data_IF_352940398975
#
_entry.id   IF_352940398975
#
_cell.length_a   1.000
_cell.length_b   1.000
_cell.length_c   1.000
_cell.angle_alpha   90.00
_cell.angle_beta   90.00
_cell.angle_gamma   90.00
#
_symmetry.space_group_name_H-M   'P 1'
#
loop_
_entity.id
_entity.type
_entity.pdbx_description
1 polymer ?
#
# COMPACT_ATOMS: atom_id res chain seq x y z
N UNK A 1 -2.18 8.91 7.61
CA UNK A 1 -3.15 7.43 7.31
C UNK A 1 -3.17 6.01 6.04
N UNK A 2 -3.26 5.15 6.36
CA UNK A 2 -2.90 4.29 4.96
C UNK A 2 -4.16 3.58 4.64
N UNK A 3 -4.60 3.56 3.36
CA UNK A 3 -6.15 2.72 2.75
C UNK A 3 -5.40 1.50 2.21
N UNK A 4 -5.45 0.57 2.85
CA UNK A 4 -5.08 -0.77 2.22
C UNK A 4 -6.29 -1.75 1.87
N UNK A 5 -5.81 -1.70 0.24
CA UNK A 5 -6.12 -2.78 -0.53
C UNK A 5 -6.06 -4.37 -0.75
N UNK A 6 -6.03 -5.05 0.02
CA UNK A 6 -5.83 -6.35 -0.39
C UNK A 6 -5.84 -7.24 -1.68
N UNK A 7 -5.51 -8.50 -2.09
CA UNK A 7 -5.41 -9.04 -3.28
C UNK A 7 -6.96 -10.05 -3.20
N UNK A 8 -7.02 -10.92 -4.34
CA UNK A 8 -8.16 -11.28 -4.90
C UNK A 8 -8.08 -12.73 -3.93
N UNK A 9 -9.42 -13.01 -3.73
CA UNK A 9 -9.37 -14.08 -2.49
C UNK A 9 -9.86 -13.80 -0.77
N UNK A 10 -9.61 -12.35 -0.75
CA UNK A 10 -9.32 -11.66 0.49
C UNK A 10 -11.23 -11.89 0.55
N UNK A 11 -11.40 -12.25 1.47
CA UNK A 11 -13.00 -12.64 2.08
C UNK A 11 -13.53 -12.16 3.94
N UNK A 12 -14.36 -11.65 3.69
CA UNK A 12 -14.22 -10.84 5.35
C UNK A 12 -13.87 -11.87 6.37
N UNK A 13 -14.31 -13.35 6.32
CA UNK A 13 -13.58 -14.46 6.90
C UNK A 13 -12.20 -14.22 6.99
N UNK A 14 -11.35 -14.47 6.15
CA UNK A 14 -9.55 -14.70 6.17
C UNK A 14 -9.50 -13.56 6.07
N UNK A 15 -10.03 -12.31 5.97
CA UNK A 15 -9.58 -10.55 5.75
C UNK A 15 -9.80 -10.16 7.18
N UNK A 16 -10.58 -10.30 7.74
CA UNK A 16 -10.82 -9.76 9.29
C UNK A 16 -10.93 -10.96 10.07
N UNK A 17 -11.55 -12.49 10.38
CA UNK A 17 -11.53 -13.27 11.08
C UNK A 17 -11.11 -14.27 10.75
N UNK A 18 -8.89 -14.02 11.33
CA UNK A 18 -8.66 -15.57 11.21
C UNK A 18 -9.17 -16.55 11.96
N UNK A 19 -8.67 -17.79 12.02
CA UNK A 19 -9.15 -19.16 12.87
C UNK A 19 -8.88 -18.64 14.44
N UNK A 20 -9.82 -18.71 14.72
CA UNK A 20 -10.25 -18.61 16.18
C UNK A 20 -10.70 -16.74 16.74
N UNK A 21 -9.75 -16.19 17.12
CA UNK A 21 -9.97 -14.79 17.76
C UNK A 21 -9.03 -13.88 16.93
N UNK A 22 -8.28 -14.30 16.05
CA UNK A 22 -6.84 -13.99 15.84
C UNK A 22 -7.64 -12.56 14.57
N UNK A 23 -6.72 -11.74 14.44
CA UNK A 23 -7.00 -10.90 13.03
C UNK A 23 -6.79 -12.00 11.49
N UNK A 24 -7.45 -11.31 10.44
CA UNK A 24 -6.94 -11.74 9.37
C UNK A 24 -6.34 -11.57 8.65
N UNK A 25 -5.72 -12.30 7.68
CA UNK A 25 -4.02 -11.60 7.13
C UNK A 25 -4.12 -10.63 6.98
N UNK A 26 -4.72 -9.94 5.98
CA UNK A 26 -4.82 -8.28 5.73
C UNK A 26 -5.05 -7.69 6.38
N UNK A 27 -5.60 -7.56 7.72
CA UNK A 27 -5.61 -6.83 9.02
C UNK A 27 -4.19 -6.69 9.22
N UNK A 28 -3.90 -8.58 9.98
CA UNK A 28 -2.37 -8.12 10.17
C UNK A 28 -1.33 -7.61 9.50
N UNK A 29 -1.25 -8.13 8.18
CA UNK A 29 -0.25 -6.82 7.43
C UNK A 29 -0.34 -5.23 7.90
N UNK A 30 -1.64 -4.88 7.54
CA UNK A 30 -1.62 -3.93 7.98
C UNK A 30 -1.32 -3.45 9.59
N UNK A 31 -1.75 -4.34 10.69
CA UNK A 31 -0.91 -3.82 11.75
C UNK A 31 0.45 -4.02 11.82
N UNK A 32 1.32 -4.94 10.91
CA UNK A 32 2.81 -4.91 10.93
C UNK A 32 2.92 -3.58 10.35
N UNK A 33 2.49 -2.72 9.55
CA UNK A 33 2.91 -1.43 9.19
C UNK A 33 2.75 -0.86 9.99
N UNK A 34 1.89 -0.44 10.98
CA UNK A 34 0.73 -0.18 11.92
C UNK A 34 1.97 0.32 13.31
N UNK A 35 2.45 -1.20 12.91
CA UNK A 35 3.48 -1.42 14.67
C UNK A 35 4.81 -0.28 14.39
N UNK A 36 5.41 -0.75 12.89
CA UNK A 36 6.96 -0.08 12.57
C UNK A 36 6.50 1.40 12.40
N UNK A 37 5.30 1.81 11.89
CA UNK A 37 4.92 3.28 11.73
C UNK A 37 5.35 4.13 13.00
N UNK A 38 4.41 3.39 13.84
CA UNK A 38 4.10 4.14 15.64
C UNK A 38 5.77 4.08 16.57
N UNK A 39 6.45 3.29 15.81
CA UNK A 39 8.11 2.96 16.37
C UNK A 39 8.38 4.02 16.10
N UNK A 40 8.45 4.31 14.35
CA UNK A 40 9.07 5.35 13.69
C UNK A 40 8.74 6.56 14.49
N UNK A 41 6.74 7.15 14.67
CA UNK A 41 6.72 8.72 14.82
C UNK A 41 7.15 8.30 16.42
N UNK A 42 7.14 7.95 17.48
CA UNK A 42 8.03 7.42 18.75
C UNK A 42 9.37 8.09 18.68
N UNK A 43 9.67 7.43 17.86
CA UNK A 43 11.34 7.94 17.46
C UNK A 43 11.53 9.24 17.33
N UNK A 44 11.03 9.71 16.56
CA UNK A 44 10.75 11.70 15.69
C UNK A 44 9.98 12.18 16.86
N UNK A 45 9.07 11.52 17.88
CA UNK A 45 8.82 12.77 18.78
C UNK A 45 9.57 12.59 19.82
N UNK A 46 10.32 11.50 20.35
CA UNK A 46 11.36 11.89 21.24
C UNK A 46 12.59 12.42 20.95
N UNK A 47 12.88 12.53 19.64
CA UNK A 47 13.97 13.14 19.47
C UNK A 47 13.68 14.98 19.11
N UNK A 48 12.83 15.26 18.92
CA UNK A 48 12.29 16.45 18.58
C UNK A 48 11.19 17.04 19.55
N UNK A 49 10.69 16.51 20.43
CA UNK A 49 9.58 16.89 21.44
C UNK A 49 10.00 18.02 22.45
N UNK A 50 11.46 19.08 22.65
CA UNK A 50 11.34 19.98 23.18
C UNK A 50 11.75 21.16 21.92
N UNK A 51 11.44 20.97 20.86
CA UNK A 51 10.88 21.68 19.94
C UNK A 51 9.43 22.39 19.78
N UNK A 52 9.33 23.50 18.80
CA UNK A 52 8.14 24.25 18.37
C UNK A 52 7.78 24.04 17.39
N UNK A 53 6.79 23.83 16.89
CA UNK A 53 6.05 24.26 15.60
C UNK A 53 6.09 25.51 14.52
N UNK A 54 5.84 25.88 13.58
CA UNK A 54 6.19 27.57 12.99
C UNK A 54 5.12 28.27 13.66
N UNK A 55 4.52 27.92 14.44
CA UNK A 55 3.55 28.80 15.14
C UNK A 55 3.89 28.72 16.83
N UNK A 56 5.28 28.90 17.04
CA UNK A 56 5.84 28.30 18.38
C UNK A 56 4.70 27.67 19.74
N UNK A 57 4.06 26.01 18.79
CA UNK A 57 3.31 25.67 19.94
C UNK A 57 4.46 24.45 20.19
N UNK A 58 4.57 23.21 21.61
CA UNK A 58 5.28 22.43 21.65
C UNK A 58 4.60 21.41 20.08
N UNK A 59 5.79 20.36 19.49
CA UNK A 59 5.48 19.37 19.09
C UNK A 59 4.43 18.24 19.55
N UNK A 60 4.10 17.81 18.82
CA UNK A 60 2.79 16.62 19.42
C UNK A 60 3.62 15.53 18.53
N UNK A 61 3.15 14.49 19.23
CA UNK A 61 3.20 13.30 18.43
C UNK A 61 2.77 12.76 17.53
N UNK A 62 2.58 12.63 16.26
CA UNK A 62 1.98 12.44 15.29
C UNK A 62 1.04 10.84 15.51
N UNK A 63 -0.01 10.91 14.84
CA UNK A 63 -0.63 9.87 14.75
C UNK A 63 -0.71 8.60 13.63
N UNK A 64 -0.80 7.44 12.92
CA UNK A 64 -1.28 6.82 12.02
C UNK A 64 -1.92 5.86 12.40
N UNK A 65 -3.12 5.39 10.93
CA UNK A 65 -4.16 4.85 11.25
C UNK A 65 -4.43 3.80 10.02
N UNK A 66 -5.20 2.72 9.79
CA UNK A 66 -5.01 1.97 8.69
C UNK A 66 -6.98 1.77 8.48
N UNK A 67 -6.75 1.72 7.55
CA UNK A 67 -7.97 1.27 6.38
C UNK A 67 -8.11 0.08 5.83
N UNK A 68 -8.35 -0.95 6.69
CA UNK A 68 -8.82 -2.40 5.30
C UNK A 68 -9.56 -2.50 4.42
N UNK A 69 -9.65 -2.15 2.86
CA UNK A 69 -11.09 -2.28 2.30
C UNK A 69 -11.35 -3.44 1.49
N UNK A 70 -12.41 -4.00 1.77
CA UNK A 70 -12.94 -5.43 1.26
C UNK A 70 -14.02 -5.11 0.95
N UNK A 71 -14.80 -3.66 0.33
CA UNK A 71 -15.51 -3.30 -0.29
C UNK A 71 -15.47 -3.37 -2.20
N UNK A 72 -14.89 -4.61 -2.55
CA UNK A 72 -14.88 -5.24 -4.09
C UNK A 72 -15.23 -6.22 -4.23
N UNK A 73 -15.87 -6.80 -5.51
CA UNK A 73 -16.37 -8.41 -5.79
C UNK A 73 -14.77 -8.94 -6.39
N UNK A 74 -13.73 -8.91 -5.10
CA UNK A 74 -12.55 -9.57 -5.77
C UNK A 74 -12.64 -10.89 -6.18
N UNK A 75 -12.39 -11.12 -8.01
CA UNK A 75 -12.32 -12.60 -8.36
C UNK A 75 -11.52 -13.99 -7.64
N UNK A 76 -12.10 -14.78 -8.04
CA UNK A 76 -10.92 -16.02 -7.17
C UNK A 76 -9.92 -16.25 -8.69
N UNK A 77 -9.16 -16.68 -7.97
CA UNK A 77 -7.54 -17.07 -9.12
C UNK A 77 -7.94 -18.07 -9.65
N UNK A 78 -8.88 -19.51 -9.77
CA UNK A 78 -9.23 -20.36 -10.95
C UNK A 78 -9.80 -19.39 -11.82
N UNK A 79 -10.45 -18.31 -11.86
CA UNK A 79 -11.50 -17.85 -12.69
C UNK A 79 -10.39 -17.13 -14.14
N UNK A 80 -9.48 -16.50 -13.36
CA UNK A 80 -8.82 -15.15 -13.95
C UNK A 80 -7.98 -15.63 -15.10
N UNK A 81 -7.77 -17.08 -15.39
CA UNK A 81 -6.89 -17.59 -16.86
C UNK A 81 -7.72 -17.93 -18.17
N UNK A 82 -9.13 -17.04 -17.89
CA UNK A 82 -9.96 -17.42 -19.14
C UNK A 82 -9.85 -16.00 -19.79
N UNK A 83 -9.98 -16.04 -20.89
CA UNK A 83 -10.06 -14.20 -21.51
C UNK A 83 -11.30 -13.20 -21.44
N UNK A 84 -12.41 -13.96 -21.17
CA UNK A 84 -13.82 -13.55 -20.78
C UNK A 84 -13.73 -13.32 -19.34
N UNK A 85 -13.11 -14.16 -18.22
CA UNK A 85 -13.21 -13.57 -17.12
C UNK A 85 -12.05 -12.42 -16.64
N UNK A 86 -10.75 -12.52 -17.77
CA UNK A 86 -10.15 -11.72 -17.27
C UNK A 86 -11.16 -10.22 -17.61
N UNK A 87 -11.54 -10.02 -18.51
CA UNK A 87 -12.47 -8.81 -18.56
C UNK A 87 -13.53 -8.54 -17.49
N UNK A 88 -13.82 -10.07 -17.29
CA UNK A 88 -15.26 -9.36 -15.86
C UNK A 88 -14.12 -8.66 -14.81
N UNK A 89 -12.65 -9.26 -14.44
CA UNK A 89 -12.09 -8.94 -13.38
C UNK A 89 -11.72 -7.43 -13.60
N UNK A 90 -11.52 -7.35 -14.85
CA UNK A 90 -11.03 -6.07 -14.81
C UNK A 90 -12.06 -5.00 -14.94
N UNK A 91 -13.36 -4.95 -15.56
CA UNK A 91 -14.80 -4.19 -14.98
C UNK A 91 -15.22 -4.28 -13.38
N UNK A 92 -14.43 -5.22 -12.75
CA UNK A 92 -14.81 -5.49 -11.03
C UNK A 92 -13.82 -4.55 -10.10
N UNK A 93 -12.62 -4.33 -10.83
CA UNK A 93 -11.82 -3.55 -10.10
C UNK A 93 -11.60 -1.97 -10.66
N UNK A 94 -12.12 -1.89 -11.74
CA UNK A 94 -13.11 -0.42 -12.09
C UNK A 94 -14.55 0.06 -11.16
N UNK A 95 -15.10 -0.91 -10.40
CA UNK A 95 -16.23 -0.86 -10.05
C UNK A 95 -15.95 -0.50 -8.51
N UNK A 96 -14.86 -1.14 -8.21
CA UNK A 96 -14.18 -1.16 -6.39
C UNK A 96 -13.45 -0.23 -6.99
N UNK A 97 -12.73 0.44 -7.67
CA UNK A 97 -11.80 1.78 -8.01
C UNK A 97 -12.76 3.06 -7.69
N UNK A 98 -14.49 3.07 -8.08
CA UNK A 98 -14.98 4.13 -7.95
C UNK A 98 -15.61 4.28 -6.48
N UNK A 99 -15.80 3.29 -5.38
CA UNK A 99 -16.11 2.94 -4.23
C UNK A 99 -14.98 3.60 -3.45
N UNK A 100 -13.16 3.26 -3.82
CA UNK A 100 -12.04 3.85 -3.45
C UNK A 100 -11.96 5.17 -3.41
N UNK A 101 -12.27 5.51 -4.91
CA UNK A 101 -12.25 7.25 -4.86
C UNK A 101 -13.27 8.07 -4.31
N UNK A 102 -14.40 7.51 -3.94
CA UNK A 102 -15.41 8.13 -2.71
C UNK A 102 -14.76 8.23 -1.53
N UNK A 103 -14.35 6.80 -1.03
CA UNK A 103 -13.43 6.95 0.16
C UNK A 103 -12.25 7.55 0.60
N UNK A 104 -11.58 7.91 -0.67
CA UNK A 104 -10.25 8.43 -0.11
C UNK A 104 -11.05 10.33 -0.33
N UNK A 105 -11.52 10.53 -0.67
CA UNK A 105 -12.68 11.75 -0.63
C UNK A 105 -13.31 12.33 0.48
N UNK A 106 -13.88 11.13 0.86
CA UNK A 106 -14.39 11.00 1.97
C UNK A 106 -13.61 11.20 3.20
N UNK A 107 -12.68 10.40 3.26
CA UNK A 107 -11.57 10.74 4.08
C UNK A 107 -11.05 12.17 4.70
N UNK A 108 -10.16 12.78 3.11
CA UNK A 108 -10.16 13.90 3.01
C UNK A 108 -11.18 15.05 3.71
N UNK A 109 -12.17 14.91 3.07
CA UNK A 109 -13.44 16.07 3.38
C UNK A 109 -13.12 15.91 4.74
N UNK A 110 -13.49 14.90 5.93
CA UNK A 110 -13.92 14.93 7.40
C UNK A 110 -12.70 14.99 8.37
N UNK A 111 -11.20 15.34 7.78
CA UNK A 111 -10.77 15.63 8.61
C UNK A 111 -10.15 17.65 8.73
N UNK A 112 -9.93 17.61 9.82
CA UNK A 112 -9.64 19.49 9.70
C UNK A 112 -8.22 19.93 9.51
N UNK A 113 -7.44 18.87 8.59
CA UNK A 113 -6.47 19.07 8.29
C UNK A 113 -5.90 18.20 7.47
N UNK A 114 -4.81 18.55 6.05
CA UNK A 114 -4.86 17.52 5.34
C UNK A 114 -3.91 16.45 5.55
N UNK A 115 -4.62 15.35 6.32
CA UNK A 115 -3.90 14.33 6.12
C UNK A 115 -2.74 13.60 5.15
N UNK A 116 -1.49 13.28 5.57
CA UNK A 116 -0.60 12.54 4.69
C UNK A 116 -1.62 11.23 4.01
N UNK A 117 -2.17 11.12 3.36
CA UNK A 117 -2.75 9.77 2.73
C UNK A 117 -2.26 9.28 1.66
N UNK A 118 -2.07 7.92 2.25
CA UNK A 118 -1.15 6.22 1.16
C UNK A 118 -2.30 5.80 1.15
N UNK A 119 -2.65 5.47 -0.53
CA UNK A 119 -3.48 4.74 -0.94
C UNK A 119 -2.00 3.16 -1.63
N UNK A 120 -2.59 1.98 -0.82
CA UNK A 120 -1.81 0.91 -0.97
C UNK A 120 -3.07 -0.27 -1.24
N UNK A 121 -2.07 -0.77 -2.34
CA UNK A 121 -2.69 -2.30 -2.98
C UNK A 121 -2.27 -3.29 -3.45
N UNK A 122 -2.47 -4.63 -2.90
CA UNK A 122 -1.64 -5.74 -2.71
C UNK A 122 -2.28 -6.75 -4.04
N UNK A 123 -1.48 -7.21 -4.59
CA UNK A 123 -1.88 -8.13 -5.76
C UNK A 123 -3.05 -7.10 -6.53
N UNK A 124 -4.54 -7.77 -7.33
CA UNK A 124 -5.19 -7.01 -7.97
C UNK A 124 -6.04 -6.17 -7.14
N UNK A 125 -6.14 -5.82 -5.68
CA UNK A 125 -6.07 -5.06 -4.81
C UNK A 125 -4.91 -3.22 -5.26
N UNK A 126 -4.28 -3.59 -5.97
CA UNK A 126 -3.45 -2.48 -6.83
C UNK A 126 -4.08 -2.03 -8.02
N UNK A 127 -4.67 -3.26 -8.69
CA UNK A 127 -5.48 -2.80 -9.69
C UNK A 127 -6.42 -1.45 -9.58
N UNK A 128 -7.45 -2.30 -8.45
CA UNK A 128 -8.60 -1.60 -7.62
C UNK A 128 -7.97 -0.46 -7.28
N UNK A 129 -6.61 -0.32 -6.35
CA UNK A 129 -6.19 1.00 -6.20
C UNK A 129 -6.21 1.94 -7.37
N UNK A 130 -5.26 1.53 -8.37
CA UNK A 130 -5.23 2.57 -9.29
C UNK A 130 -6.13 2.93 -10.47
N UNK A 131 -7.26 2.10 -10.74
CA UNK A 131 -8.79 2.63 -10.82
C UNK A 131 -9.23 3.65 -9.80
N UNK A 132 -9.11 3.18 -8.59
CA UNK A 132 -9.61 4.65 -7.75
C UNK A 132 -9.05 6.06 -7.55
N UNK A 133 -8.09 5.98 -7.49
CA UNK A 133 -6.73 6.69 -8.14
C UNK A 133 -6.90 7.47 -9.15
N UNK A 134 -7.62 7.06 -10.52
CA UNK A 134 -7.96 7.77 -11.25
C UNK A 134 -9.01 8.79 -11.07
N UNK A 135 -9.99 8.59 -9.97
CA UNK A 135 -11.42 9.66 -9.38
C UNK A 135 -10.59 10.18 -8.59
N UNK A 136 -9.87 10.22 -7.80
CA UNK A 136 -9.49 11.10 -6.94
C UNK A 136 -8.02 11.80 -6.79
N UNK A 137 -7.54 12.76 -6.24
CA UNK A 137 -6.93 13.68 -5.97
C UNK A 137 -6.28 13.48 -4.21
N UNK A 138 -6.86 13.01 -3.81
CA UNK A 138 -7.07 12.82 -2.17
C UNK A 138 -5.61 12.13 -1.54
N UNK A 139 -5.25 11.03 -2.26
CA UNK A 139 -4.35 10.31 -1.80
C UNK A 139 -2.90 10.89 -2.23
N UNK A 140 -1.51 11.07 -1.39
CA UNK A 140 -0.14 11.74 -1.43
C UNK A 140 0.40 11.28 -2.13
N UNK A 141 0.30 10.00 -1.77
CA UNK A 141 0.79 8.80 -2.32
C UNK A 141 0.41 7.34 -2.21
N UNK A 142 0.86 6.70 -3.66
CA UNK A 142 0.38 5.43 -3.94
C UNK A 142 1.21 4.02 -3.75
N UNK A 143 1.56 3.07 -3.46
CA UNK A 143 1.71 2.31 -2.96
C UNK A 143 1.28 0.67 -3.82
N UNK A 144 1.72 0.01 -4.79
CA UNK A 144 1.49 -1.25 -5.64
C UNK A 144 2.09 -2.75 -5.20
N UNK A 145 1.80 -3.22 -4.33
CA UNK A 145 2.67 -4.56 -4.09
C UNK A 145 2.33 -5.70 -4.78
N UNK A 146 2.99 -6.96 -5.45
CA UNK A 146 2.47 -7.27 -5.95
C UNK A 146 1.83 -7.84 -7.23
N UNK A 147 2.02 -6.71 -7.81
CA UNK A 147 1.17 -6.08 -8.91
C UNK A 147 0.89 -6.42 -10.37
N UNK A 148 -0.53 -7.33 -10.67
CA UNK A 148 -0.29 -7.64 -12.08
C UNK A 148 -0.58 -6.14 -13.06
N UNK A 149 -0.47 -4.87 -12.61
CA UNK A 149 -0.93 -3.91 -13.10
C UNK A 149 -1.65 -3.03 -12.56
N UNK A 150 -1.12 -1.52 -12.58
CA UNK A 150 -2.15 -0.69 -12.18
C UNK A 150 -3.29 0.12 -12.84
N UNK A 151 -3.73 -0.49 -14.23
CA UNK A 151 -4.75 0.16 -14.95
C UNK A 151 -4.16 1.17 -15.95
N UNK A 152 -2.51 1.09 -15.37
CA UNK A 152 -2.21 2.45 -16.39
C UNK A 152 -0.73 2.45 -15.72
N UNK A 153 0.02 2.93 -16.67
CA UNK A 153 1.50 3.72 -16.55
C UNK A 153 1.62 4.90 -16.55
N UNK A 154 0.55 5.66 -15.93
CA UNK A 154 1.42 7.11 -16.02
C UNK A 154 0.79 7.62 -14.80
N UNK A 155 2.10 8.09 -13.88
CA UNK A 155 1.59 8.63 -12.81
C UNK A 155 0.29 10.07 -13.09
N UNK A 156 0.47 10.55 -13.80
CA UNK A 156 -0.95 11.85 -14.03
C UNK A 156 -2.29 11.05 -14.29
N UNK A 157 -2.47 10.03 -14.81
CA UNK A 157 -3.42 8.75 -15.16
C UNK A 157 -4.00 8.26 -14.00
N UNK A 158 -2.63 8.30 -12.65
CA UNK A 158 -3.21 7.89 -10.91
C UNK A 158 -3.56 8.45 -10.41
N UNK A 159 -3.57 10.05 -10.51
CA UNK A 159 -3.63 11.31 -9.61
C UNK A 159 -2.70 11.81 -8.89
N UNK A 160 -1.47 11.53 -9.48
CA UNK A 160 -0.18 11.21 -8.64
C UNK A 160 0.87 12.30 -9.18
N UNK A 161 1.83 12.96 -8.41
CA UNK A 161 3.27 13.75 -8.68
C UNK A 161 4.03 12.44 -8.99
N UNK A 162 5.04 12.86 -10.42
CA UNK A 162 6.44 12.55 -10.27
C UNK A 162 7.05 11.75 -8.99
N UNK A 163 7.17 10.84 -8.58
CA UNK A 163 7.90 9.96 -7.72
C UNK A 163 7.09 9.86 -6.07
N UNK A 164 5.92 10.34 -6.57
CA UNK A 164 4.70 9.25 -5.29
C UNK A 164 3.93 8.59 -5.73
N UNK A 165 4.50 7.43 -6.50
CA UNK A 165 4.51 6.26 -6.86
C UNK A 165 5.58 5.02 -6.28
N UNK A 166 4.67 4.46 -5.32
CA UNK A 166 6.05 3.27 -5.20
C UNK A 166 5.75 1.75 -5.35
N UNK A 167 6.66 1.37 -5.98
CA UNK A 167 6.40 -0.01 -6.35
C UNK A 167 7.08 -1.50 -5.79
N UNK A 168 6.56 -2.91 -5.51
CA UNK A 168 7.25 -3.20 -4.58
C UNK A 168 6.79 -4.85 -5.74
N UNK A 169 8.09 -5.56 -6.18
CA UNK A 169 7.84 -6.70 -7.16
C UNK A 169 8.72 -7.55 -6.33
N UNK A 170 8.16 -8.74 -6.14
CA UNK A 170 9.08 -9.76 -4.86
C UNK A 170 9.94 -10.56 -5.93
N UNK A 171 11.24 -11.26 -5.63
CA UNK A 171 11.69 -12.87 -6.35
C UNK A 171 10.48 -13.71 -6.20
N UNK A 172 10.23 -14.31 -7.45
CA UNK A 172 9.25 -15.46 -7.58
C UNK A 172 7.90 -14.72 -7.43
N UNK A 173 7.57 -13.83 -7.53
CA UNK A 173 6.01 -13.50 -7.79
C UNK A 173 6.10 -13.36 -9.42
N UNK A 174 5.34 -14.22 -9.58
CA UNK A 174 4.54 -14.37 -10.79
C UNK A 174 3.56 -13.71 -11.23
N UNK A 175 2.77 -13.08 -10.24
CA UNK A 175 1.72 -12.25 -10.41
C UNK A 175 2.09 -10.73 -10.58
N UNK A 176 3.22 -10.70 -9.58
CA UNK A 176 3.73 -9.00 -10.71
C UNK A 176 4.75 -8.83 -11.49
N UNK A 177 4.67 -10.05 -12.43
CA UNK A 177 5.30 -10.17 -13.22
C UNK A 177 3.86 -10.79 -14.70
N UNK A 178 3.23 -10.44 -14.41
CA UNK A 178 2.36 -10.91 -15.30
C UNK A 178 1.72 -10.08 -16.38
N UNK A 179 1.55 -9.15 -15.90
CA UNK A 179 0.95 -7.67 -16.84
C UNK A 179 -0.57 -8.27 -17.31
N UNK A 180 -1.71 -8.74 -16.28
CA UNK A 180 -3.30 -9.09 -16.72
C UNK A 180 -3.78 -7.88 -16.73
N UNK A 181 -3.30 -7.03 -16.18
CA UNK A 181 -4.01 -5.40 -15.98
C UNK A 181 -3.25 -3.92 -16.37
N UNK A 182 -2.97 -4.18 -17.50
CA UNK A 182 -1.94 -3.13 -18.38
C UNK A 182 -0.65 -3.44 -17.88
N UNK A 183 0.45 -2.71 -18.16
CA UNK A 183 1.89 -2.85 -18.20
C UNK A 183 3.02 -3.33 -16.96
N UNK A 184 3.43 -4.40 -16.82
CA UNK A 184 4.03 -4.18 -15.59
C UNK A 184 4.64 -3.40 -14.58
N UNK A 185 4.18 -2.39 -13.65
CA UNK A 185 5.08 -1.40 -12.79
C UNK A 185 5.78 -1.70 -12.06
N UNK A 186 6.00 -2.91 -12.27
CA UNK A 186 8.19 -2.99 -11.68
C UNK A 186 9.09 -2.80 -12.88
N UNK A 187 8.67 -2.92 -14.49
CA UNK A 187 9.74 -2.30 -15.03
C UNK A 187 9.44 -0.65 -15.27
N UNK A 188 8.44 -0.01 -15.02
CA UNK A 188 8.39 1.57 -15.19
C UNK A 188 9.38 2.34 -14.73
N UNK A 189 9.92 2.97 -15.51
CA UNK A 189 11.25 3.86 -14.69
C UNK A 189 10.98 5.05 -14.16
N UNK A 190 9.52 5.74 -14.39
CA UNK A 190 8.82 6.90 -13.72
C UNK A 190 8.67 6.39 -12.28
N UNK A 191 8.61 5.63 -11.75
CA UNK A 191 8.19 4.97 -10.34
C UNK A 191 9.04 4.65 -9.64
N UNK A 192 8.84 4.42 -8.49
CA UNK A 192 9.76 4.64 -7.46
C UNK A 192 10.06 3.13 -6.90
N UNK A 193 10.47 2.37 -6.98
CA UNK A 193 11.10 0.79 -6.32
C UNK A 193 11.39 0.62 -5.00
N UNK A 194 11.19 0.30 -4.21
CA UNK A 194 12.17 -0.32 -3.29
C UNK A 194 12.70 -1.49 -2.88
N UNK A 195 13.66 -1.56 -2.04
CA UNK A 195 14.69 -2.96 -1.94
C UNK A 195 13.49 -4.04 -1.54
N UNK A 196 13.53 -4.97 -2.08
CA UNK A 196 12.55 -6.03 -1.84
C UNK A 196 13.58 -7.04 -1.16
N UNK A 197 15.27 -7.08 -1.12
CA UNK A 197 15.63 -7.81 -0.49
C UNK A 197 16.08 -7.68 1.44
N UNK A 198 17.43 -8.45 1.32
CA UNK A 198 17.77 -8.23 3.02
C UNK A 198 18.32 -6.87 3.21
N UNK A 199 18.31 -6.11 4.06
CA UNK A 199 18.61 -5.24 4.85
C UNK A 199 18.98 -4.72 5.96
N UNK A 200 20.09 -4.45 6.27
CA UNK A 200 20.45 -4.23 7.72
C UNK A 200 19.85 -2.17 8.07
N UNK A 201 18.76 -2.73 8.18
CA UNK A 201 18.69 -1.14 8.56
C UNK A 201 18.66 -0.17 10.49
N UNK A 202 17.94 0.61 11.17
CA UNK A 202 18.28 1.62 12.14
C UNK A 202 18.78 0.21 13.28
N UNK A 203 19.70 0.78 14.07
CA UNK A 203 20.17 0.13 15.20
C UNK A 203 20.80 -1.28 15.09
N UNK A 204 21.44 -1.70 13.81
CA UNK A 204 21.91 -2.46 13.23
C UNK A 204 20.40 -3.88 13.16
N UNK A 205 19.54 -3.83 13.00
CA UNK A 205 18.45 -4.17 12.56
C UNK A 205 18.52 -5.07 10.95
N UNK A 206 18.38 -6.44 11.35
CA UNK A 206 18.20 -7.21 10.37
C UNK A 206 16.76 -7.40 10.03
N UNK A 207 16.76 -7.14 8.22
CA UNK A 207 15.07 -6.72 7.80
C UNK A 207 15.47 -8.10 6.98
N UNK A 208 14.56 -9.01 6.60
CA UNK A 208 14.62 -10.30 5.50
C UNK A 208 14.00 -9.62 4.37
N UNK A 209 14.27 -10.11 3.29
CA UNK A 209 13.55 -9.88 2.13
C UNK A 209 12.35 -10.71 1.86
N UNK A 210 11.69 -10.04 0.75
CA UNK A 210 10.24 -10.80 0.58
C UNK A 210 10.32 -11.45 -0.52
N UNK A 211 9.66 -12.77 -0.76
CA UNK A 211 9.67 -13.64 -1.38
C UNK A 211 7.97 -14.12 -2.03
N UNK A 212 7.78 -14.61 -3.00
CA UNK A 212 6.75 -14.77 -4.09
C UNK A 212 5.85 -13.80 -3.34
N UNK A 213 4.02 -13.83 -3.54
CA UNK A 213 2.99 -13.20 -3.66
C UNK A 213 2.13 -12.77 -2.31
N UNK A 214 3.16 -13.02 -1.15
CA UNK A 214 2.44 -13.10 -0.36
C UNK A 214 3.68 -12.49 1.26
N UNK A 215 4.83 -12.01 0.71
CA UNK A 215 5.39 -11.10 1.94
C UNK A 215 5.38 -10.04 1.96
N UNK A 216 4.86 -9.29 1.56
CA UNK A 216 5.22 -7.51 0.98
C UNK A 216 4.74 -7.23 2.58
N UNK A 217 3.99 -7.39 2.86
CA UNK A 217 3.79 -6.88 4.79
C UNK A 217 3.60 -7.37 5.86
N UNK A 218 4.45 -8.13 5.43
CA UNK A 218 4.92 -9.77 6.73
C UNK A 218 5.49 -8.91 7.48
N UNK A 219 5.62 -9.56 8.98
CA UNK A 219 6.65 -9.08 10.12
C UNK A 219 7.74 -9.24 9.61
N UNK A 220 8.99 -8.23 10.22
CA UNK A 220 10.59 -8.34 10.03
C UNK A 220 11.06 -8.30 8.33
N UNK A 221 10.15 -7.94 7.70
CA UNK A 221 10.42 -7.54 5.92
C UNK A 221 11.18 -6.20 5.68
N UNK A 222 11.90 -6.13 4.78
CA UNK A 222 12.61 -4.80 4.14
C UNK A 222 11.08 -3.95 3.68
N UNK A 223 10.63 -4.65 2.76
CA UNK A 223 9.43 -4.06 2.17
C UNK A 223 8.45 -3.50 2.95
N UNK A 224 7.47 -4.19 4.18
CA UNK A 224 7.23 -4.10 5.54
C UNK A 224 7.39 -2.45 5.71
N UNK A 225 9.07 -2.05 6.28
CA UNK A 225 9.86 -1.13 6.46
C UNK A 225 9.70 0.09 5.62
N UNK A 226 9.43 -0.25 4.34
CA UNK A 226 9.78 1.21 3.12
C UNK A 226 8.47 1.01 3.34
N UNK A 227 7.17 0.71 3.43
CA UNK A 227 5.64 0.46 3.37
C UNK A 227 5.48 2.03 4.88
N UNK A 228 6.04 1.45 5.88
CA UNK A 228 5.89 2.11 6.94
C UNK A 228 6.64 3.26 7.01
N UNK A 229 7.66 3.33 6.67
CA UNK A 229 8.28 4.93 6.08
C UNK A 229 7.71 5.89 5.69
N UNK A 230 7.25 5.33 4.11
CA UNK A 230 6.74 5.89 3.16
C UNK A 230 5.27 6.74 4.17
N UNK A 231 4.33 5.65 4.58
CA UNK A 231 3.45 6.04 5.72
C UNK A 231 3.67 7.53 6.66
N UNK A 232 4.73 7.56 7.21
CA UNK A 232 4.97 8.53 8.26
C UNK A 232 5.22 9.18 7.29
N UNK A 233 5.66 9.96 6.27
CA UNK A 233 6.13 11.02 5.64
C UNK A 233 7.85 10.53 5.17
N UNK A 234 8.36 9.76 5.85
CA UNK A 234 9.93 9.70 5.20
C UNK A 234 10.48 9.16 4.12
N UNK A 235 9.73 8.98 3.51
CA UNK A 235 9.94 8.00 1.86
C UNK A 235 10.56 6.44 1.91
N UNK A 236 11.05 6.25 1.21
CA UNK A 236 11.26 4.62 0.84
C UNK A 236 12.89 5.13 2.22
N UNK A 237 13.40 3.81 2.92
CA UNK A 237 14.05 3.73 4.13
C UNK A 237 15.37 2.76 2.89
N UNK A 238 15.27 1.78 2.18
CA UNK A 238 15.81 1.11 1.34
C UNK A 238 15.34 1.05 0.03
N UNK A 239 15.73 2.28 -0.91
CA UNK A 239 15.66 2.30 -2.51
C UNK A 239 15.69 1.01 -3.12
N UNK A 240 15.62 0.09 -4.10
CA UNK A 240 15.93 -0.36 -4.91
C UNK A 240 17.21 0.27 -5.79
N UNK A 241 18.51 -0.78 -5.61
CA UNK A 241 19.64 0.36 -6.42
C UNK A 241 19.58 -0.21 -8.03
#
# INVERSE_FOLDING_TARGET
MIVYTPGMTSTVSDSIIGKGTEWGKETKNAENVLDISNKLLDKDFKENQRRFDEYGKPIKRKSVAAIVTLDYDAPQWDNIHTPSHSVLSEEQAEKGGKHMSSLYDGIQAVHRKDPHLVATGHSYGSTTMGNGLSGSTAPDEAIGVGSPGLGTNSSSKLNMFPGHVYIGSAPGDIVASSSWFGDDPSLNPFFKHFNLGRWRGPGNHIYEGSSGHSEYMSPNKTSTYNIASILVGKGMASPRS
#
